data_IF_923447258193
#
_entry.id   IF_923447258193
#
_cell.length_a   1.000
_cell.length_b   1.000
_cell.length_c   1.000
_cell.angle_alpha   90.00
_cell.angle_beta   90.00
_cell.angle_gamma   90.00
#
_symmetry.space_group_name_H-M   'P 1'
#
loop_
_entity.id
_entity.type
_entity.pdbx_description
1 polymer ?
#
# COMPACT_ATOMS: atom_id res chain seq x y z
N UNK A 1 3.71 -7.71 16.61
CA UNK A 1 5.26 -7.47 16.99
C UNK A 1 6.33 -7.08 16.09
N UNK A 2 7.22 -6.24 16.33
CA UNK A 2 7.88 -5.93 15.43
C UNK A 2 8.83 -7.52 15.54
N UNK A 3 9.06 -8.09 14.15
CA UNK A 3 10.29 -9.50 13.62
C UNK A 3 11.69 -8.80 13.32
N UNK A 4 12.32 -9.30 14.13
CA UNK A 4 13.71 -9.09 13.92
C UNK A 4 14.55 -10.02 13.36
N UNK A 5 15.43 -9.93 12.47
CA UNK A 5 16.37 -11.12 11.79
C UNK A 5 17.46 -11.34 12.54
N UNK A 6 18.43 -12.37 12.14
CA UNK A 6 19.38 -12.36 12.75
C UNK A 6 20.37 -11.10 11.98
N UNK A 7 19.76 -10.14 11.08
CA UNK A 7 20.72 -9.05 10.54
C UNK A 7 20.28 -7.96 10.92
N UNK A 8 19.22 -7.77 11.65
CA UNK A 8 19.07 -6.47 12.59
C UNK A 8 18.24 -5.89 11.44
N UNK A 9 17.52 -6.43 10.46
CA UNK A 9 16.27 -5.56 9.84
C UNK A 9 14.89 -6.34 10.47
N UNK A 10 14.10 -4.66 10.86
CA UNK A 10 12.76 -4.97 11.55
C UNK A 10 12.10 -4.82 10.18
N UNK A 11 10.73 -5.61 10.00
CA UNK A 11 9.39 -5.12 9.86
C UNK A 11 8.69 -4.15 10.25
N UNK A 12 7.57 -3.70 10.04
CA UNK A 12 7.05 -2.22 10.20
C UNK A 12 5.51 -3.44 11.09
N UNK A 13 5.57 -2.82 12.61
CA UNK A 13 4.17 -3.34 13.34
C UNK A 13 2.70 -2.66 13.61
N UNK A 14 2.11 -3.20 13.43
CA UNK A 14 0.81 -3.33 13.35
C UNK A 14 -0.40 -2.81 14.38
N UNK A 15 -1.17 -1.83 14.18
CA UNK A 15 -2.26 -1.53 15.21
C UNK A 15 -3.31 -1.32 14.56
N UNK A 16 -4.54 -0.19 15.76
CA UNK A 16 -5.82 -0.66 15.22
C UNK A 16 -6.71 -1.78 16.17
N UNK A 17 -7.96 -1.42 15.75
CA UNK A 17 -8.72 -2.91 16.18
C UNK A 17 -8.78 -4.13 15.76
N UNK A 18 -8.65 -3.90 14.67
CA UNK A 18 -7.99 -4.89 13.47
C UNK A 18 -6.58 -5.79 13.89
N UNK A 19 -5.57 -4.57 14.14
CA UNK A 19 -4.24 -5.07 14.18
C UNK A 19 -3.73 -5.25 12.29
N UNK A 20 -4.41 -4.43 11.52
CA UNK A 20 -4.17 -4.40 9.96
C UNK A 20 -3.83 -3.17 9.46
N UNK A 21 -3.70 -2.03 10.60
CA UNK A 21 -3.37 -0.77 10.13
C UNK A 21 -1.56 -0.77 10.43
N UNK A 22 -0.78 -0.26 9.69
CA UNK A 22 0.95 -0.14 9.87
C UNK A 22 1.20 0.99 10.90
N UNK A 23 1.64 0.63 11.71
CA UNK A 23 2.14 2.16 12.45
C UNK A 23 2.73 2.18 12.32
N UNK A 24 3.00 3.43 11.34
CA UNK A 24 3.79 4.09 10.98
C UNK A 24 3.69 5.63 10.83
N UNK A 25 4.42 6.27 10.28
CA UNK A 25 4.65 8.35 10.06
C UNK A 25 3.69 8.44 8.54
N UNK A 26 2.49 8.71 8.57
CA UNK A 26 1.52 8.71 7.52
C UNK A 26 2.13 10.68 6.94
N UNK A 27 2.38 10.39 6.23
CA UNK A 27 2.77 11.66 5.20
C UNK A 27 1.27 12.09 3.97
N UNK A 28 1.38 13.30 4.19
CA UNK A 28 0.17 13.67 3.18
C UNK A 28 0.65 14.24 1.61
N UNK A 29 0.22 13.57 0.72
CA UNK A 29 1.24 13.99 -0.89
C UNK A 29 0.44 13.73 -1.95
N UNK A 30 0.41 14.94 -2.56
CA UNK A 30 0.14 14.86 -3.93
C UNK A 30 0.00 13.68 -4.70
N UNK A 31 -0.93 13.41 -5.72
CA UNK A 31 -1.17 12.30 -6.13
C UNK A 31 -1.94 12.16 -7.26
N UNK A 32 -1.71 11.81 -8.25
CA UNK A 32 -2.68 11.59 -9.89
C UNK A 32 -3.39 10.07 -8.86
N UNK A 33 -4.65 10.36 -9.33
CA UNK A 33 -5.55 8.83 -9.25
C UNK A 33 -6.29 8.40 -10.26
N UNK A 34 -5.22 7.71 -10.39
CA UNK A 34 -5.09 6.28 -11.77
C UNK A 34 -5.86 5.27 -11.69
N UNK A 35 -7.12 5.06 -12.89
CA UNK A 35 -8.09 3.84 -12.83
C UNK A 35 -7.36 2.97 -13.54
N UNK A 36 -7.46 1.81 -13.38
CA UNK A 36 -7.00 1.03 -13.99
C UNK A 36 -8.35 -0.59 -14.46
N UNK A 37 -8.82 -0.54 -15.15
CA UNK A 37 -9.39 -1.85 -15.57
C UNK A 37 -9.00 -3.15 -15.96
N UNK A 38 -8.90 -4.08 -16.14
CA UNK A 38 -8.37 -5.49 -16.72
C UNK A 38 -9.19 -5.18 -17.99
N UNK A 39 -8.16 -5.89 -18.79
CA UNK A 39 -8.48 -6.37 -20.16
C UNK A 39 -9.30 -7.58 -20.68
N UNK A 40 -9.18 -8.07 -19.76
CA UNK A 40 -9.70 -9.86 -19.51
C UNK A 40 -10.75 -9.66 -19.27
N UNK A 41 -11.84 -9.83 -19.31
CA UNK A 41 -13.21 -9.79 -18.79
C UNK A 41 -13.86 -10.77 -17.54
N UNK A 42 -12.54 -11.92 -17.78
CA UNK A 42 -13.08 -13.31 -16.86
C UNK A 42 -12.10 -12.80 -15.68
N UNK A 43 -11.22 -11.66 -15.74
CA UNK A 43 -10.58 -11.40 -14.28
C UNK A 43 -11.55 -10.99 -13.22
N UNK A 44 -10.59 -11.46 -11.87
CA UNK A 44 -11.37 -11.21 -10.92
C UNK A 44 -11.75 -10.18 -9.98
N UNK A 45 -11.27 -8.88 -10.36
CA UNK A 45 -11.23 -7.24 -10.38
C UNK A 45 -12.50 -6.63 -11.84
N UNK A 46 -12.88 -5.96 -10.67
CA UNK A 46 -13.50 -5.15 -11.92
C UNK A 46 -12.76 -3.94 -11.90
N UNK A 47 -11.96 -3.42 -10.97
CA UNK A 47 -11.25 -2.35 -11.66
C UNK A 47 -9.93 -2.46 -9.74
N UNK A 48 -8.87 -1.18 -10.36
CA UNK A 48 -8.07 -0.71 -9.21
C UNK A 48 -8.11 0.77 -9.27
N UNK A 49 -7.57 1.89 -8.14
CA UNK A 49 -7.12 2.80 -8.08
C UNK A 49 -5.97 3.01 -7.65
N UNK A 50 -4.94 3.02 -8.17
CA UNK A 50 -3.61 3.75 -7.83
C UNK A 50 -3.57 5.00 -7.27
N UNK A 51 -3.12 5.51 -6.30
CA UNK A 51 -2.86 6.71 -5.77
C UNK A 51 -1.41 6.64 -6.11
N UNK A 52 -1.11 7.09 -7.43
CA UNK A 52 0.51 7.74 -7.65
C UNK A 52 1.33 8.99 -7.11
N UNK A 53 2.24 8.87 -6.69
CA UNK A 53 2.63 9.90 -5.74
C UNK A 53 3.69 11.12 -7.48
N UNK A 54 2.86 12.51 -7.00
CA UNK A 54 3.36 13.08 -7.98
C UNK A 54 4.59 13.72 -8.20
N UNK A 55 5.64 13.48 -7.01
CA UNK A 55 6.96 13.91 -7.09
C UNK A 55 7.81 12.79 -7.35
N UNK A 56 7.48 11.39 -6.93
CA UNK A 56 8.01 10.00 -7.28
C UNK A 56 7.64 9.46 -8.19
N UNK A 57 6.51 9.41 -8.49
CA UNK A 57 5.81 8.25 -9.30
C UNK A 57 5.51 6.79 -8.77
N UNK A 58 6.06 7.22 -7.42
CA UNK A 58 5.94 5.77 -6.73
C UNK A 58 4.30 5.29 -6.46
N UNK A 59 3.44 4.10 -6.40
CA UNK A 59 2.54 3.50 -6.22
C UNK A 59 1.96 3.25 -4.86
N UNK A 60 2.32 4.81 -3.50
CA UNK A 60 2.16 4.02 -2.25
C UNK A 60 0.80 3.91 -1.57
N UNK A 61 -0.55 3.68 -2.52
CA UNK A 61 -1.50 3.33 -2.28
C UNK A 61 -2.45 2.79 -3.62
N UNK A 62 -2.67 0.75 -3.43
CA UNK A 62 -3.92 0.99 -4.42
C UNK A 62 -4.95 0.28 -3.97
N UNK A 63 -5.90 0.61 -4.25
CA UNK A 63 -7.58 -0.01 -3.98
C UNK A 63 -8.04 -1.00 -4.93
N UNK A 64 -8.08 -2.04 -4.50
CA UNK A 64 -8.54 -3.20 -5.43
C UNK A 64 -10.26 -3.88 -5.12
N UNK A 65 -11.44 -3.23 -6.03
CA UNK A 65 -12.43 -3.85 -6.25
C UNK A 65 -12.83 -4.86 -7.21
N UNK A 66 -13.88 -5.81 -5.97
CA UNK A 66 -14.28 -7.09 -6.90
C UNK A 66 -14.92 -7.01 -8.26
N UNK A 67 -16.07 -8.02 -8.41
CA UNK A 67 -16.46 -7.82 -9.59
C UNK A 67 -18.13 -7.07 -9.30
N UNK A 68 -18.37 -6.79 -8.01
CA UNK A 68 -19.82 -6.56 -7.34
C UNK A 68 -19.78 -5.07 -7.45
N UNK A 69 -18.16 -4.11 -7.36
CA UNK A 69 -18.10 -3.03 -7.48
C UNK A 69 -17.60 -2.50 -5.54
N UNK A 70 -17.70 -3.49 -4.71
CA UNK A 70 -17.23 -3.38 -3.70
C UNK A 70 -15.85 -3.25 -3.14
N UNK A 71 -15.33 -2.70 -2.27
CA UNK A 71 -14.09 -2.69 -1.78
C UNK A 71 -13.57 -3.51 -1.13
N UNK A 72 -11.93 -5.10 -2.11
CA UNK A 72 -11.70 -5.98 -2.07
C UNK A 72 -11.10 -5.77 -1.20
N UNK A 73 -9.71 -5.27 -1.52
CA UNK A 73 -8.60 -5.09 -0.83
C UNK A 73 -7.91 -3.58 -1.15
N UNK A 74 -7.00 -2.97 0.17
CA UNK A 74 -6.30 -2.27 0.37
C UNK A 74 -4.69 -2.16 0.18
N UNK A 75 -3.81 -2.63 -0.58
CA UNK A 75 -2.09 -2.21 -0.26
C UNK A 75 -2.04 -1.10 -0.16
N UNK A 76 -1.02 -1.28 1.01
CA UNK A 76 -0.39 0.40 1.09
C UNK A 76 0.90 -0.01 1.19
N UNK A 77 2.24 0.31 0.21
CA UNK A 77 3.51 0.40 0.11
C UNK A 77 4.01 1.55 1.28
N UNK A 78 4.92 1.09 2.35
CA UNK A 78 5.90 1.85 3.01
C UNK A 78 7.52 2.32 2.04
N UNK A 79 7.54 3.68 2.19
CA UNK A 79 8.76 3.68 1.31
C UNK A 79 9.78 4.38 2.46
N UNK A 80 11.01 3.73 2.47
CA UNK A 80 11.90 4.79 3.58
C UNK A 80 13.18 4.91 3.20
N UNK A 81 13.53 6.27 3.61
CA UNK A 81 15.25 6.01 2.82
C UNK A 81 16.30 5.57 3.10
N UNK A 82 16.90 5.10 2.54
CA UNK A 82 17.86 3.68 2.43
C UNK A 82 18.70 3.97 3.87
N UNK A 83 19.46 5.59 4.00
CA UNK A 83 20.20 6.20 4.76
C UNK A 83 19.61 6.48 6.22
N UNK A 84 17.83 5.98 6.44
CA UNK A 84 17.70 5.96 7.57
C UNK A 84 16.51 4.85 8.37
N UNK A 85 16.76 3.69 7.17
CA UNK A 85 15.99 2.85 8.10
C UNK A 85 16.88 1.62 8.75
N UNK A 86 18.02 1.71 8.84
CA UNK A 86 19.04 1.05 9.37
C UNK A 86 19.07 2.02 10.92
N UNK A 87 19.39 1.07 12.05
CA UNK A 87 19.81 1.89 13.60
C UNK A 87 21.06 2.80 13.22
#
# INVERSE_FOLDING_TARGET
>A
ETHSDSDGYQVVAFSGQGGCFPDITWQLRKVYEVESVPVDESHPLSKRVHFMDAQTFTIPRTVSYDRKGSLWKTFTIGQAHPDHHLP
#
